data_IF_031126438512
#
_entry.id   IF_031126438512
#
_cell.length_a   1.000
_cell.length_b   1.000
_cell.length_c   1.000
_cell.angle_alpha   90.00
_cell.angle_beta   90.00
_cell.angle_gamma   90.00
#
_symmetry.space_group_name_H-M   'P 1'
#
loop_
_entity.id
_entity.type
_entity.pdbx_description
1 polymer ?
#
# COMPACT_ATOMS: atom_id res chain seq x y z
N UNK A 1 8.65 -21.43 11.39
CA UNK A 1 9.19 -19.49 11.24
C UNK A 1 8.18 -18.71 12.44
N UNK A 2 8.37 -18.23 13.07
CA UNK A 2 8.42 -17.35 15.26
C UNK A 2 7.74 -16.24 14.52
N UNK A 3 6.48 -15.85 14.59
CA UNK A 3 5.78 -14.69 14.38
C UNK A 3 6.47 -13.68 15.36
N UNK A 4 6.48 -12.49 15.30
CA UNK A 4 6.66 -11.46 16.01
C UNK A 4 5.98 -11.51 17.64
N UNK A 5 6.57 -10.56 18.17
CA UNK A 5 5.29 -10.27 19.81
C UNK A 5 4.31 -9.42 19.35
N UNK A 6 3.03 -9.85 20.02
CA UNK A 6 2.02 -9.37 19.52
C UNK A 6 1.41 -7.43 20.07
N UNK A 7 2.55 -7.47 21.37
CA UNK A 7 3.35 -6.39 22.29
C UNK A 7 4.21 -5.41 20.65
N UNK A 8 4.36 -5.78 19.68
CA UNK A 8 4.86 -4.78 18.55
C UNK A 8 4.38 -5.09 17.58
N UNK A 9 3.72 -6.20 17.05
CA UNK A 9 3.11 -6.48 15.51
C UNK A 9 1.60 -6.80 15.78
N UNK A 10 0.92 -6.01 14.80
CA UNK A 10 -0.36 -5.58 14.35
C UNK A 10 -1.49 -6.99 14.00
N UNK A 11 -0.45 -8.25 13.97
CA UNK A 11 -0.96 -9.15 13.39
C UNK A 11 -0.97 -9.27 11.75
N UNK A 12 -0.98 -8.28 11.35
CA UNK A 12 -1.10 -8.09 9.81
C UNK A 12 -0.05 -8.59 9.17
N UNK A 13 -0.44 -9.56 7.68
CA UNK A 13 0.17 -10.46 7.15
C UNK A 13 1.02 -9.38 6.08
N UNK A 14 2.36 -9.12 6.10
CA UNK A 14 3.36 -8.27 5.34
C UNK A 14 4.10 -9.05 3.68
N UNK A 15 3.38 -8.90 3.13
CA UNK A 15 3.67 -9.54 1.90
C UNK A 15 4.55 -7.90 0.78
N UNK A 16 5.90 -8.40 0.44
CA UNK A 16 6.59 -7.09 0.03
C UNK A 16 6.95 -5.94 0.88
N UNK A 17 7.05 -5.86 2.35
CA UNK A 17 7.08 -4.67 2.96
C UNK A 17 5.61 -3.80 3.05
N UNK A 18 4.23 -4.37 2.62
CA UNK A 18 2.86 -3.90 2.83
C UNK A 18 2.27 -4.19 3.93
N UNK A 19 1.76 -3.21 4.73
CA UNK A 19 0.55 -4.15 5.26
C UNK A 19 -0.80 -4.14 4.74
N UNK A 20 -1.43 -5.53 4.85
CA UNK A 20 -2.67 -6.20 4.34
C UNK A 20 -3.58 -4.83 3.86
N UNK A 21 -3.83 -4.08 4.69
CA UNK A 21 -4.47 -2.62 4.52
C UNK A 21 -4.77 -1.37 3.39
N UNK A 22 -2.99 -1.12 3.11
CA UNK A 22 -2.52 -0.79 2.39
C UNK A 22 -2.25 -1.09 0.77
N UNK A 23 -2.20 -2.46 0.65
CA UNK A 23 -2.71 -3.94 -0.65
C UNK A 23 -3.91 -3.27 -0.89
N UNK A 24 -4.65 -3.96 -0.25
CA UNK A 24 -6.26 -3.66 -0.63
C UNK A 24 -6.68 -2.22 -1.05
N UNK A 25 -6.17 -1.07 -0.18
CA UNK A 25 -6.73 0.25 -0.37
C UNK A 25 -6.14 0.45 -2.27
N UNK A 26 -5.10 0.16 -2.24
CA UNK A 26 -4.04 0.17 -3.83
C UNK A 26 -4.75 -0.34 -5.02
N UNK A 27 -5.32 -1.83 -4.86
CA UNK A 27 -6.07 -2.44 -5.31
C UNK A 27 -7.37 -1.37 -5.97
N UNK A 28 -8.25 -1.44 -4.40
CA UNK A 28 -9.32 -0.85 -4.96
C UNK A 28 -9.37 1.02 -5.94
N UNK A 29 -8.30 1.25 -5.39
CA UNK A 29 -8.16 2.59 -6.43
C UNK A 29 -7.58 2.15 -7.97
N UNK A 30 -7.07 1.72 -7.93
CA UNK A 30 -6.51 0.68 -9.21
C UNK A 30 -7.55 0.02 -9.98
N UNK A 31 -8.89 -0.17 -9.47
CA UNK A 31 -10.10 -0.69 -10.51
C UNK A 31 -10.59 0.74 -10.79
N UNK A 32 -10.38 1.60 -10.22
CA UNK A 32 -11.09 3.03 -10.42
C UNK A 32 -10.67 3.72 -11.41
N UNK A 33 -9.27 3.95 -11.49
CA UNK A 33 -7.73 4.55 -12.03
C UNK A 33 -6.47 3.64 -12.28
N UNK A 34 -6.05 3.23 -13.64
CA UNK A 34 -5.05 2.72 -13.76
C UNK A 34 -3.77 3.71 -13.62
N UNK A 35 -4.50 5.12 -14.11
CA UNK A 35 -3.41 6.39 -13.84
C UNK A 35 -3.76 7.50 -13.29
N UNK A 36 -3.19 6.73 -11.52
CA UNK A 36 -4.02 7.84 -10.93
C UNK A 36 -3.22 9.50 -10.98
N UNK A 37 -3.44 10.46 -10.93
CA UNK A 37 -3.13 11.96 -11.17
C UNK A 37 -2.14 12.24 -9.63
N UNK A 38 -1.13 13.22 -9.63
CA UNK A 38 -0.03 13.18 -8.61
C UNK A 38 -1.14 13.59 -7.15
N UNK A 39 -1.72 14.38 -7.46
CA UNK A 39 -2.17 14.24 -5.82
C UNK A 39 -3.42 13.34 -5.56
N UNK A 40 -3.91 12.43 -6.74
CA UNK A 40 -4.11 10.83 -6.08
C UNK A 40 -3.35 10.30 -5.44
N UNK A 41 -2.19 10.12 -6.25
CA UNK A 41 -0.83 9.66 -5.52
C UNK A 41 -0.75 10.21 -3.88
N UNK A 42 0.01 11.63 -4.19
CA UNK A 42 -0.12 12.23 -2.68
C UNK A 42 -1.53 11.52 -1.82
N UNK A 43 -2.35 11.68 -1.49
CA UNK A 43 -3.80 11.16 -1.05
C UNK A 43 -3.63 9.67 -0.72
N UNK A 44 -3.47 8.93 -1.93
CA UNK A 44 -3.10 7.65 -1.51
C UNK A 44 -2.37 7.13 -0.76
N UNK A 45 -0.61 7.82 -0.49
CA UNK A 45 0.46 8.05 0.07
C UNK A 45 -0.15 7.99 1.59
N UNK A 46 -0.73 9.13 2.15
CA UNK A 46 -1.20 9.30 3.31
C UNK A 46 -2.37 8.84 3.74
N UNK A 47 -3.23 8.15 3.20
CA UNK A 47 -4.29 6.90 3.39
C UNK A 47 -3.92 5.47 4.08
N UNK A 48 -2.43 4.97 2.75
CA UNK A 48 -1.99 3.72 3.21
C UNK A 48 -0.69 4.10 4.28
N UNK A 49 -0.19 5.32 4.65
CA UNK A 49 1.11 5.31 5.26
C UNK A 49 2.74 5.21 4.46
N UNK A 50 2.27 4.76 2.71
CA UNK A 50 3.61 4.72 2.15
C UNK A 50 3.62 6.18 1.78
N UNK A 51 5.25 5.62 0.99
CA UNK A 51 5.54 7.25 0.65
C UNK A 51 5.28 7.23 -0.94
N UNK A 52 5.06 8.38 -1.40
CA UNK A 52 4.37 8.80 -2.53
C UNK A 52 5.28 8.20 -3.92
N UNK A 53 6.50 7.58 -3.82
CA UNK A 53 7.14 6.66 -4.30
C UNK A 53 7.01 5.32 -4.31
N UNK A 54 6.80 4.66 -3.65
CA UNK A 54 6.20 3.55 -3.02
C UNK A 54 4.64 3.14 -3.98
N UNK A 55 3.97 4.14 -3.78
CA UNK A 55 2.80 4.18 -4.16
C UNK A 55 3.13 4.29 -6.01
N UNK A 56 3.91 4.92 -6.51
CA UNK A 56 3.89 5.39 -7.76
C UNK A 56 4.68 3.96 -8.49
N UNK A 57 5.37 3.39 -7.75
CA UNK A 57 6.19 2.36 -8.09
C UNK A 57 4.74 0.74 -7.79
N UNK A 58 4.34 0.89 -6.73
CA UNK A 58 2.97 -0.17 -7.03
C UNK A 58 2.63 -0.08 -8.51
N UNK A 59 1.57 1.25 -8.50
CA UNK A 59 1.26 1.74 -9.90
C UNK A 59 1.70 1.12 -11.10
N UNK A 60 3.13 1.41 -10.59
CA UNK A 60 4.17 1.74 -12.52
C UNK A 60 3.91 -0.45 -12.81
N UNK A 61 4.42 -0.76 -11.42
CA UNK A 61 4.48 -2.48 -11.79
C UNK A 61 3.22 -2.83 -11.53
N UNK A 62 2.07 -2.56 -11.83
CA UNK A 62 0.88 -3.50 -12.11
C UNK A 62 0.24 -2.85 -12.93
N UNK A 63 0.68 -2.11 -14.11
CA UNK A 63 0.40 -1.81 -15.33
C UNK A 63 0.88 -2.87 -16.25
#
# INVERSE_FOLDING_TARGET
KFPLPRTIWDGEETVYCFKEKSRNFLKDCYRRTRYPAPDEKRRLAKLTGLSVVQVSNWFKNRR
#
